data_IF_156963171859
#
_entry.id   IF_156963171859
#
_cell.length_a   1.000
_cell.length_b   1.000
_cell.length_c   1.000
_cell.angle_alpha   90.00
_cell.angle_beta   90.00
_cell.angle_gamma   90.00
#
_symmetry.space_group_name_H-M   'P 1'
#
loop_
_entity.id
_entity.type
_entity.pdbx_description
1 polymer ?
#
# COMPACT_ATOMS: atom_id res chain seq x y z
N UNK A 1 -8.28 44.53 15.51
CA UNK A 1 -6.77 45.14 15.21
C UNK A 1 -6.35 43.82 15.21
N UNK A 2 -5.04 43.53 13.90
CA UNK A 2 -3.83 42.39 13.66
C UNK A 2 -4.01 40.93 14.46
N UNK A 3 -5.26 40.24 14.40
CA UNK A 3 -4.80 38.54 14.52
C UNK A 3 -4.30 38.49 12.65
N UNK A 4 -3.07 38.12 12.54
CA UNK A 4 -2.64 37.34 11.11
C UNK A 4 -2.93 36.29 11.11
N UNK A 5 -3.72 35.58 10.52
CA UNK A 5 -3.80 34.05 10.47
C UNK A 5 -2.59 33.37 9.16
N UNK A 6 -1.09 32.16 10.33
CA UNK A 6 -0.37 31.19 9.39
C UNK A 6 -1.32 30.50 8.85
N UNK A 7 -1.81 30.99 7.42
CA UNK A 7 -2.09 29.27 6.48
C UNK A 7 -0.62 29.99 5.96
N UNK A 8 0.35 28.80 6.24
CA UNK A 8 1.20 28.59 5.25
C UNK A 8 0.37 28.19 3.82
N UNK A 9 0.97 29.37 2.61
CA UNK A 9 0.58 29.21 1.33
C UNK A 9 1.18 27.69 1.05
N UNK A 10 0.11 26.90 0.08
CA UNK A 10 0.41 25.87 -0.90
C UNK A 10 1.72 25.84 -1.34
N UNK A 11 1.90 27.35 -1.71
CA UNK A 11 3.35 27.26 -2.07
C UNK A 11 4.65 27.15 -1.49
N UNK A 12 4.12 27.36 -0.39
CA UNK A 12 5.21 27.11 1.12
C UNK A 12 5.58 25.88 1.22
N UNK A 13 4.64 24.85 1.55
CA UNK A 13 4.39 23.82 1.22
C UNK A 13 5.01 22.57 0.67
N UNK A 14 4.76 23.16 -0.52
CA UNK A 14 5.70 22.64 -2.02
C UNK A 14 6.77 22.99 -1.68
N UNK A 15 7.45 24.09 -1.69
CA UNK A 15 8.86 24.67 -1.41
C UNK A 15 9.57 24.05 -0.64
N UNK A 16 8.83 23.16 0.95
CA UNK A 16 9.97 22.57 2.06
C UNK A 16 9.48 21.10 1.61
N UNK A 17 8.72 20.62 0.78
CA UNK A 17 8.77 19.15 0.22
C UNK A 17 9.73 18.95 -0.90
N UNK A 18 9.84 20.03 -1.93
CA UNK A 18 11.03 20.00 -2.84
C UNK A 18 12.40 20.15 -2.12
N UNK A 19 12.97 20.91 -1.17
CA UNK A 19 13.44 20.67 0.14
C UNK A 19 13.83 19.74 0.07
N UNK A 20 13.18 18.57 1.04
CA UNK A 20 13.51 17.44 1.44
C UNK A 20 13.39 16.78 0.06
N UNK A 21 12.95 16.57 -0.85
CA UNK A 21 13.80 15.91 -2.12
C UNK A 21 15.14 15.97 -2.86
N UNK A 22 15.09 17.28 -2.61
CA UNK A 22 16.69 18.08 -2.89
C UNK A 22 17.53 17.44 -1.97
N UNK A 23 17.38 17.40 -1.06
CA UNK A 23 18.20 16.91 0.64
C UNK A 23 18.19 15.35 0.26
N UNK A 24 17.30 14.93 0.11
CA UNK A 24 17.46 13.22 -0.60
C UNK A 24 18.41 13.12 -1.79
N UNK A 25 18.35 13.66 -2.70
CA UNK A 25 19.48 13.73 -4.28
C UNK A 25 20.90 14.19 -3.85
N UNK A 26 21.05 15.00 -2.86
CA UNK A 26 22.69 15.67 -2.35
C UNK A 26 23.14 14.41 -1.72
N UNK A 27 22.31 13.77 -0.74
CA UNK A 27 22.99 12.86 0.24
C UNK A 27 24.05 11.45 -0.57
N UNK A 28 23.64 11.34 -1.50
CA UNK A 28 24.38 10.44 -3.01
C UNK A 28 25.41 10.23 -3.09
N UNK A 29 26.39 11.55 -2.70
CA UNK A 29 27.64 12.13 -3.17
C UNK A 29 28.41 12.15 -2.83
N UNK A 30 28.96 11.70 -0.99
CA UNK A 30 29.72 11.86 -0.16
C UNK A 30 30.25 10.43 1.01
N UNK A 31 31.15 10.36 0.38
CA UNK A 31 32.17 9.45 0.78
C UNK A 31 33.30 8.60 0.00
N UNK A 32 33.94 8.31 -0.79
CA UNK A 32 35.24 7.69 -0.55
C UNK A 32 36.33 8.59 -1.44
N UNK A 33 37.16 9.51 -0.13
CA UNK A 33 38.76 9.77 -0.69
C UNK A 33 39.18 8.62 -1.64
N UNK A 34 39.97 8.35 -2.71
CA UNK A 34 41.29 7.56 -2.86
C UNK A 34 41.22 7.65 -4.53
N UNK A 35 42.44 8.43 -4.53
CA UNK A 35 42.52 8.58 -6.30
C UNK A 35 41.96 8.19 -7.75
N UNK A 36 41.49 9.99 -7.82
CA UNK A 36 40.65 10.08 -9.38
C UNK A 36 41.47 10.72 -10.20
N UNK A 37 41.81 10.17 -11.61
CA UNK A 37 41.84 10.83 -12.59
C UNK A 37 41.38 11.34 -13.55
N UNK A 38 41.59 13.21 -13.44
CA UNK A 38 40.53 14.02 -13.24
C UNK A 38 40.45 13.92 -15.09
N UNK A 39 38.78 13.68 -15.39
CA UNK A 39 38.10 14.18 -16.57
C UNK A 39 37.70 15.04 -16.21
N UNK A 40 38.02 16.15 -16.72
CA UNK A 40 37.36 17.67 -16.63
C UNK A 40 36.48 17.47 -17.62
N UNK A 41 35.03 17.48 -17.76
CA UNK A 41 33.87 17.77 -18.02
C UNK A 41 33.04 18.98 -17.75
N UNK A 42 33.44 20.00 -17.94
CA UNK A 42 33.04 20.98 -17.68
C UNK A 42 31.27 20.78 -18.16
N UNK A 43 30.58 20.83 -16.85
CA UNK A 43 29.46 20.60 -16.56
C UNK A 43 28.55 22.36 -16.05
N UNK A 44 28.62 23.01 -16.85
CA UNK A 44 27.33 24.39 -16.65
C UNK A 44 26.10 24.18 -16.20
N UNK A 45 25.88 24.24 -14.95
CA UNK A 45 24.56 24.41 -14.32
C UNK A 45 24.57 25.63 -14.06
N UNK A 46 23.36 26.27 -14.87
CA UNK A 46 22.59 27.26 -15.24
C UNK A 46 21.96 27.84 -13.94
N UNK A 47 21.39 28.95 -13.11
CA UNK A 47 21.08 28.83 -11.78
C UNK A 47 19.65 28.44 -12.37
N UNK A 48 18.89 29.05 -13.62
CA UNK A 48 17.29 28.49 -13.91
C UNK A 48 16.78 27.39 -13.86
N UNK A 49 17.36 26.39 -13.38
CA UNK A 49 17.17 24.92 -13.79
C UNK A 49 16.56 24.53 -11.88
N UNK A 50 16.80 25.30 -11.28
CA UNK A 50 16.35 24.58 -9.71
C UNK A 50 14.87 24.71 -9.16
N UNK A 51 13.99 25.36 -10.63
CA UNK A 51 12.63 24.72 -9.83
C UNK A 51 12.34 24.03 -11.11
N UNK A 52 12.06 22.43 -10.78
CA UNK A 52 11.31 21.66 -12.08
C UNK A 52 10.46 22.51 -12.11
N UNK A 53 9.76 22.90 -13.69
CA UNK A 53 8.19 23.16 -14.00
C UNK A 53 7.31 22.11 -13.73
N UNK A 54 6.10 21.90 -12.95
CA UNK A 54 5.68 20.99 -12.76
C UNK A 54 4.50 20.47 -13.71
N UNK A 55 5.22 19.36 -14.55
CA UNK A 55 4.71 18.83 -15.78
C UNK A 55 3.86 17.46 -15.28
N UNK A 56 2.58 17.74 -15.16
CA UNK A 56 1.59 16.74 -14.82
C UNK A 56 0.93 16.42 -16.63
N UNK A 57 1.80 16.67 -17.47
CA UNK A 57 1.40 16.79 -18.90
C UNK A 57 1.68 15.36 -19.39
N UNK A 58 2.59 14.81 -18.49
CA UNK A 58 3.48 13.22 -18.65
C UNK A 58 2.41 12.60 -17.80
N UNK A 59 1.52 11.42 -18.25
CA UNK A 59 0.73 10.73 -17.77
C UNK A 59 1.27 8.92 -17.57
N UNK A 60 2.17 9.08 -17.21
CA UNK A 60 3.19 7.50 -17.32
C UNK A 60 1.94 6.25 -17.91
N UNK A 61 0.88 6.54 -19.10
CA UNK A 61 0.54 5.04 -19.25
C UNK A 61 1.30 3.68 -19.62
N UNK A 62 2.41 3.83 -19.93
CA UNK A 62 3.55 2.91 -20.27
C UNK A 62 4.79 3.09 -19.95
N UNK A 63 5.72 2.22 -20.25
CA UNK A 63 7.07 2.57 -20.14
C UNK A 63 7.37 2.90 -21.45
N UNK A 64 8.14 4.21 -21.87
CA UNK A 64 8.46 4.94 -23.11
C UNK A 64 9.80 4.81 -23.30
N UNK A 65 10.50 4.37 -21.88
CA UNK A 65 12.10 4.35 -21.59
C UNK A 65 12.34 3.27 -22.73
N UNK A 66 13.16 4.17 -23.36
CA UNK A 66 14.33 3.56 -24.68
C UNK A 66 15.85 3.18 -24.54
N UNK A 67 16.37 4.26 -24.12
CA UNK A 67 17.69 4.25 -23.56
C UNK A 67 18.29 4.01 -22.96
N UNK A 68 18.85 2.53 -22.25
CA UNK A 68 19.91 2.45 -20.76
C UNK A 68 21.04 3.20 -20.97
N UNK A 69 20.58 3.39 -19.21
CA UNK A 69 22.02 4.57 -18.48
C UNK A 69 23.28 3.62 -18.47
N UNK A 70 22.86 1.92 -18.54
CA UNK A 70 24.11 1.51 -18.46
C UNK A 70 24.07 0.14 -18.88
N UNK A 71 24.68 -0.31 -20.09
CA UNK A 71 24.79 -1.99 -21.03
C UNK A 71 25.47 -2.60 -20.60
N UNK A 72 24.76 -4.15 -20.28
CA UNK A 72 25.78 -5.67 -20.25
C UNK A 72 25.64 -6.76 -20.75
N UNK A 73 25.93 -7.21 -20.84
CA UNK A 73 25.98 -8.88 -21.52
C UNK A 73 26.01 -10.22 -20.56
N UNK A 74 25.27 -10.90 -20.59
CA UNK A 74 25.13 -12.28 -20.10
C UNK A 74 25.02 -13.78 -21.21
N UNK A 75 25.66 -14.33 -21.18
CA UNK A 75 25.59 -15.41 -22.12
C UNK A 75 25.33 -15.52 -23.12
N UNK A 76 25.54 -14.03 -23.89
CA UNK A 76 25.59 -13.39 -25.39
C UNK A 76 24.43 -12.73 -25.84
N UNK A 77 23.46 -12.84 -24.73
CA UNK A 77 22.28 -11.98 -24.42
C UNK A 77 22.96 -10.43 -24.10
N UNK A 78 22.35 -9.09 -24.65
CA UNK A 78 22.33 -7.78 -24.18
C UNK A 78 21.51 -7.63 -23.68
N UNK A 79 21.77 -6.61 -22.11
CA UNK A 79 20.70 -6.17 -21.43
C UNK A 79 21.49 -4.59 -20.86
N UNK A 80 20.11 -3.69 -20.85
CA UNK A 80 20.05 -2.13 -20.15
C UNK A 80 19.75 -2.36 -18.72
N UNK A 81 20.11 -1.27 -18.33
CA UNK A 81 19.51 -0.75 -17.36
C UNK A 81 19.04 0.94 -17.68
N UNK A 82 17.44 0.39 -17.44
CA UNK A 82 16.37 1.86 -17.82
C UNK A 82 16.46 2.65 -16.01
N UNK A 83 16.92 4.05 -16.37
CA UNK A 83 16.82 4.59 -14.97
C UNK A 83 15.27 5.19 -14.39
N UNK A 84 14.89 4.89 -13.54
CA UNK A 84 13.70 5.18 -13.04
C UNK A 84 13.28 6.58 -13.57
N UNK A 85 11.78 7.20 -14.19
CA UNK A 85 11.37 8.33 -14.32
C UNK A 85 10.65 9.17 -12.83
N UNK A 86 11.55 10.55 -12.93
CA UNK A 86 11.72 11.05 -11.19
C UNK A 86 10.51 11.72 -11.23
N UNK A 87 9.56 12.08 -12.42
CA UNK A 87 8.30 13.01 -12.49
C UNK A 87 7.47 11.58 -12.08
N UNK A 88 7.28 10.69 -12.23
CA UNK A 88 6.56 9.37 -11.74
C UNK A 88 6.39 9.39 -9.98
N UNK A 89 7.29 9.66 -9.29
CA UNK A 89 7.68 10.03 -7.96
C UNK A 89 6.81 11.11 -7.78
N UNK A 90 7.37 11.87 -8.35
CA UNK A 90 7.03 13.90 -7.80
C UNK A 90 5.19 13.48 -8.04
N UNK A 91 4.58 13.37 -8.64
CA UNK A 91 3.19 12.92 -9.31
C UNK A 91 2.69 12.24 -8.16
N UNK A 92 3.42 11.09 -7.55
CA UNK A 92 2.90 10.37 -7.07
C UNK A 92 2.54 10.89 -5.35
N UNK A 93 3.97 11.33 -4.94
CA UNK A 93 4.08 12.35 -3.72
C UNK A 93 3.23 13.59 -3.53
N UNK A 94 2.69 14.46 -4.62
CA UNK A 94 1.59 15.53 -5.00
C UNK A 94 0.47 14.37 -4.73
N UNK A 95 -0.56 13.65 -5.08
CA UNK A 95 -1.61 13.15 -5.44
C UNK A 95 -1.84 12.36 -3.63
N UNK A 96 -0.56 11.48 -3.12
CA UNK A 96 -0.72 10.97 -1.98
C UNK A 96 -0.81 12.26 -1.01
N UNK A 97 -0.14 13.27 -1.00
CA UNK A 97 -0.26 14.30 0.50
C UNK A 97 -1.41 14.66 0.23
N UNK A 98 -2.52 15.36 -1.06
CA UNK A 98 -3.36 15.89 -1.44
C UNK A 98 -4.80 15.04 -0.29
N UNK A 99 -4.32 13.78 -1.06
CA UNK A 99 -5.21 12.69 -0.10
C UNK A 99 -5.19 12.98 1.37
N UNK A 100 -3.88 12.69 2.10
CA UNK A 100 -3.51 12.92 3.17
C UNK A 100 -4.18 13.70 3.95
N UNK A 101 -4.03 15.23 3.18
CA UNK A 101 -4.62 16.76 3.62
C UNK A 101 -5.96 16.26 3.62
N UNK A 102 -6.90 16.00 3.09
CA UNK A 102 -8.07 15.67 2.56
C UNK A 102 -8.70 14.79 3.95
N UNK A 103 -7.73 14.11 4.58
CA UNK A 103 -8.46 13.06 5.52
C UNK A 103 -7.82 13.76 6.85
N UNK A 104 -6.96 14.71 6.61
CA UNK A 104 -6.48 15.17 8.23
C UNK A 104 -7.81 16.03 8.35
N UNK A 105 -8.66 16.79 7.06
CA UNK A 105 -9.58 18.03 7.64
C UNK A 105 -10.83 16.83 7.95
N UNK A 106 -10.77 16.08 7.35
CA UNK A 106 -11.86 15.17 8.18
C UNK A 106 -11.63 14.33 9.49
N UNK A 107 -10.46 14.27 9.51
CA UNK A 107 -10.27 13.73 10.96
C UNK A 107 -10.40 15.21 11.75
N UNK A 108 -10.10 16.47 11.77
CA UNK A 108 -10.27 17.59 12.56
C UNK A 108 -12.25 17.89 12.44
N UNK A 109 -12.80 17.69 10.96
CA UNK A 109 -14.43 17.77 11.52
C UNK A 109 -14.68 16.49 12.15
N UNK A 110 -14.44 15.15 12.27
CA UNK A 110 -14.26 14.13 12.92
C UNK A 110 -14.55 14.38 14.54
N UNK A 111 -13.12 15.00 14.84
CA UNK A 111 -12.91 15.43 16.23
C UNK A 111 -13.87 16.45 16.77
N UNK A 112 -14.56 16.83 16.70
CA UNK A 112 -15.11 17.99 16.87
C UNK A 112 -16.65 17.64 16.82
N UNK A 113 -17.17 16.65 15.92
CA UNK A 113 -18.56 16.46 15.73
C UNK A 113 -18.98 15.06 16.70
N UNK A 114 -17.64 14.22 16.11
CA UNK A 114 -18.47 12.84 16.47
C UNK A 114 -17.52 12.33 18.17
N UNK A 115 -16.66 12.70 18.50
CA UNK A 115 -15.69 12.78 19.88
C UNK A 115 -17.05 12.64 20.83
N UNK A 116 -17.70 14.05 20.45
CA UNK A 116 -18.47 14.71 21.93
C UNK A 116 -19.75 14.31 22.14
N UNK A 117 -20.19 13.90 20.36
CA UNK A 117 -21.45 13.49 19.72
C UNK A 117 -21.67 12.45 20.26
N UNK A 118 -20.62 11.33 19.90
CA UNK A 118 -21.01 9.45 20.18
C UNK A 118 -21.49 8.29 21.23
N UNK A 119 -21.73 9.24 22.25
CA UNK A 119 -21.55 8.78 23.67
C UNK A 119 -23.18 9.53 23.94
N UNK A 120 -23.09 10.79 23.63
CA UNK A 120 -24.76 11.42 24.06
C UNK A 120 -25.61 11.59 22.99
N UNK A 121 -25.19 11.27 21.72
CA UNK A 121 -26.46 11.45 20.45
C UNK A 121 -25.58 10.65 18.95
N UNK A 122 -25.86 9.32 19.67
CA UNK A 122 -24.72 8.28 18.61
C UNK A 122 -25.69 8.46 17.17
N UNK A 123 -27.14 8.61 17.33
CA UNK A 123 -27.70 9.12 15.63
C UNK A 123 -27.35 9.85 15.29
N UNK A 124 -26.80 10.65 15.95
CA UNK A 124 -26.30 12.36 15.06
C UNK A 124 -24.61 11.58 14.40
N UNK A 125 -24.16 10.43 15.24
CA UNK A 125 -22.50 10.41 14.98
C UNK A 125 -22.83 9.47 13.50
N UNK A 126 -23.93 8.71 13.54
CA UNK A 126 -24.01 7.81 13.06
C UNK A 126 -24.43 8.21 10.90
N UNK A 127 -25.18 9.64 11.27
CA UNK A 127 -25.91 10.42 9.94
C UNK A 127 -24.73 10.81 9.91
N UNK A 128 -23.59 11.70 10.60
CA UNK A 128 -22.55 12.14 9.94
C UNK A 128 -21.47 11.65 9.11
N UNK A 129 -21.30 10.28 10.06
CA UNK A 129 -19.70 9.29 9.56
C UNK A 129 -20.61 8.95 7.80
N UNK A 130 -22.06 8.14 8.01
CA UNK A 130 -22.44 7.42 6.80
C UNK A 130 -22.98 8.46 5.82
N UNK A 131 -23.69 9.31 6.41
CA UNK A 131 -24.35 10.31 5.62
C UNK A 131 -23.66 11.51 4.78
N UNK A 132 -22.51 12.29 5.37
CA UNK A 132 -21.72 12.87 4.92
C UNK A 132 -20.27 12.57 4.54
N UNK A 133 -19.45 12.14 5.73
CA UNK A 133 -17.98 12.13 5.79
C UNK A 133 -17.44 10.76 4.95
N UNK A 134 -18.21 9.57 4.76
CA UNK A 134 -18.03 8.52 4.09
C UNK A 134 -18.30 8.86 2.75
N UNK A 135 -19.62 9.44 2.03
CA UNK A 135 -19.56 10.07 0.87
C UNK A 135 -18.25 11.14 0.13
N UNK A 136 -18.12 11.97 0.96
CA UNK A 136 -16.80 13.21 0.85
C UNK A 136 -15.79 11.99 0.76
N UNK A 137 -15.52 11.09 1.49
CA UNK A 137 -14.39 10.56 1.55
C UNK A 137 -13.91 9.43 0.21
N UNK A 138 -15.00 8.74 -0.14
CA UNK A 138 -15.14 8.02 -1.05
C UNK A 138 -15.08 9.08 -2.92
N UNK A 139 -15.17 9.96 -2.76
CA UNK A 139 -15.39 11.08 -3.45
C UNK A 139 -13.75 11.66 -3.87
N UNK A 140 -12.84 12.14 -2.86
CA UNK A 140 -11.75 12.52 -3.05
C UNK A 140 -11.05 11.92 -3.95
N UNK A 141 -10.87 10.27 -3.83
CA UNK A 141 -10.01 10.05 -5.03
C UNK A 141 -10.47 9.89 -6.53
N UNK A 142 -11.63 10.30 -7.01
CA UNK A 142 -12.63 10.47 -8.16
C UNK A 142 -11.89 12.02 -8.47
N UNK A 143 -12.13 12.87 -7.21
CA UNK A 143 -12.00 14.60 -7.80
C UNK A 143 -10.65 14.76 -7.95
N UNK A 144 -9.39 14.19 -7.18
CA UNK A 144 -8.21 13.90 -8.01
C UNK A 144 -7.74 13.50 -8.86
N UNK A 145 -8.11 11.96 -9.48
CA UNK A 145 -8.11 11.63 -10.65
C UNK A 145 -8.66 12.17 -11.66
N UNK A 146 -9.85 13.84 -11.56
CA UNK A 146 -10.36 14.15 -12.52
C UNK A 146 -10.13 15.52 -12.51
N UNK A 147 -9.42 16.16 -11.47
CA UNK A 147 -8.66 17.27 -11.47
C UNK A 147 -7.06 17.17 -12.24
N UNK A 148 -6.47 16.20 -11.76
CA UNK A 148 -5.09 15.98 -12.36
C UNK A 148 -5.03 15.21 -13.43
N UNK A 149 -6.39 14.81 -14.58
CA UNK A 149 -6.27 13.90 -15.28
C UNK A 149 -5.02 12.68 -15.31
N UNK A 150 -5.51 11.66 -14.13
CA UNK A 150 -4.36 10.79 -13.43
C UNK A 150 -4.75 9.54 -14.84
N UNK A 151 -3.88 8.93 -15.53
CA UNK A 151 -4.25 7.76 -16.48
C UNK A 151 -3.09 6.53 -15.87
N UNK A 152 -2.27 6.81 -15.30
CA UNK A 152 -0.79 6.06 -14.57
C UNK A 152 -2.03 5.28 -13.67
N UNK A 153 -2.17 4.13 -13.55
CA UNK A 153 -2.93 3.05 -12.78
C UNK A 153 -2.05 3.16 -11.22
N UNK A 154 -0.86 3.16 -11.12
CA UNK A 154 0.05 2.99 -9.75
C UNK A 154 -0.96 4.45 -8.88
N UNK A 155 -0.97 5.21 -9.63
CA UNK A 155 -0.89 6.91 -9.09
C UNK A 155 -2.56 7.04 -8.87
N UNK A 156 -3.12 6.74 -9.84
CA UNK A 156 -4.74 6.31 -9.38
C UNK A 156 -5.08 5.30 -8.28
N UNK A 157 -4.40 4.18 -7.65
CA UNK A 157 -4.36 3.00 -6.69
C UNK A 157 -3.71 3.94 -5.79
N UNK A 158 -2.68 4.81 -5.78
CA UNK A 158 -2.63 5.55 -4.59
C UNK A 158 -3.24 6.75 -3.79
N UNK A 159 -3.98 7.25 -4.91
CA UNK A 159 -4.79 8.28 -4.45
C UNK A 159 -5.83 7.73 -3.51
N UNK A 160 -5.96 6.69 -3.75
CA UNK A 160 -7.13 5.86 -2.64
C UNK A 160 -6.60 5.06 -1.22
N UNK A 161 -5.49 5.23 -2.06
CA UNK A 161 -5.07 4.40 0.12
C UNK A 161 -5.51 5.09 1.31
N UNK A 162 -4.77 6.81 1.43
CA UNK A 162 -5.21 7.47 2.67
C UNK A 162 -6.90 7.30 2.78
N UNK A 163 -7.77 7.60 2.11
CA UNK A 163 -9.32 7.40 1.80
C UNK A 163 -9.67 5.87 2.15
N UNK A 164 -9.29 4.64 1.81
CA UNK A 164 -9.12 3.49 2.15
C UNK A 164 -8.98 3.58 3.84
N UNK A 165 -8.35 4.05 4.06
CA UNK A 165 -7.61 3.97 5.74
C UNK A 165 -8.60 4.67 6.70
N UNK A 166 -9.06 6.04 5.81
CA UNK A 166 -10.07 7.02 6.56
C UNK A 166 -11.62 6.09 6.98
N UNK A 167 -11.80 5.60 5.80
CA UNK A 167 -13.30 4.73 6.17
C UNK A 167 -13.34 3.78 7.35
N UNK A 168 -12.52 3.23 7.48
CA UNK A 168 -12.25 2.37 9.01
C UNK A 168 -11.89 3.31 10.03
N UNK A 169 -11.25 4.17 10.13
CA UNK A 169 -10.86 5.39 11.18
C UNK A 169 -12.42 6.14 11.24
N UNK A 170 -12.88 6.24 10.70
CA UNK A 170 -13.92 6.89 10.45
C UNK A 170 -14.99 6.00 12.12
N UNK A 171 -15.80 4.30 11.42
CA UNK A 171 -16.12 3.38 11.81
C UNK A 171 -15.56 3.58 13.85
N UNK A 172 -14.25 3.13 13.40
CA UNK A 172 -13.35 3.27 14.24
C UNK A 172 -13.60 4.28 15.96
N UNK A 173 -13.65 5.22 15.20
CA UNK A 173 -13.80 6.78 15.84
C UNK A 173 -15.66 6.71 16.51
N UNK A 174 -16.08 6.51 15.55
CA UNK A 174 -18.09 6.11 15.87
C UNK A 174 -18.11 5.42 16.98
N UNK A 175 -17.26 4.01 17.09
CA UNK A 175 -17.65 3.39 18.27
C UNK A 175 -16.73 3.55 19.45
N UNK A 176 -15.84 4.08 19.41
CA UNK A 176 -14.34 4.44 20.81
C UNK A 176 -13.91 3.57 20.42
N UNK A 177 -12.98 3.16 19.14
CA UNK A 177 -11.96 2.40 19.64
C UNK A 177 -10.13 2.46 18.80
N UNK A 178 -10.64 3.44 18.94
CA UNK A 178 -9.33 4.78 18.41
C UNK A 178 -7.88 4.29 19.77
N UNK A 179 -6.92 4.14 18.60
CA UNK A 179 -5.41 4.00 19.43
C UNK A 179 -5.61 4.85 20.90
N UNK A 180 -5.33 4.29 21.75
CA UNK A 180 -4.95 5.49 23.20
C UNK A 180 -3.98 6.75 22.40
N UNK A 181 -3.96 7.64 23.21
CA UNK A 181 -3.32 9.22 22.86
C UNK A 181 -4.12 9.89 21.61
N UNK A 182 -4.59 8.87 20.95
CA UNK A 182 -5.11 9.37 19.51
C UNK A 182 -6.09 11.04 19.46
N UNK A 183 -7.06 10.45 20.55
CA UNK A 183 -8.12 11.48 20.58
C UNK A 183 -7.46 12.54 21.92
N UNK A 184 -6.47 12.66 22.17
CA UNK A 184 -6.01 13.36 23.06
C UNK A 184 -6.02 14.93 23.03
N UNK A 185 -5.93 15.41 21.63
CA UNK A 185 -5.91 16.55 21.12
C UNK A 185 -6.15 16.53 20.13
N UNK A 186 -6.80 17.65 19.40
CA UNK A 186 -7.23 17.69 17.79
C UNK A 186 -5.79 17.38 16.86
N UNK A 187 -4.75 17.76 17.31
CA UNK A 187 -3.56 18.23 16.35
C UNK A 187 -3.24 15.86 16.50
N UNK A 188 -3.14 15.57 17.53
CA UNK A 188 -2.94 14.10 17.86
C UNK A 188 -3.98 13.69 16.55
N UNK A 189 -4.90 13.71 16.72
CA UNK A 189 -6.17 13.33 15.76
C UNK A 189 -6.24 13.47 14.06
N UNK A 190 -5.63 15.05 13.99
CA UNK A 190 -5.14 15.05 12.63
C UNK A 190 -4.22 14.14 11.76
N UNK A 191 -3.26 14.41 12.92
CA UNK A 191 -1.68 13.65 12.54
C UNK A 191 -2.49 12.14 12.22
N UNK A 192 -3.13 11.52 13.27
CA UNK A 192 -3.81 9.79 12.63
C UNK A 192 -4.46 9.44 11.75
N UNK A 193 -5.31 10.74 11.57
CA UNK A 193 -6.01 10.50 9.92
C UNK A 193 -5.58 10.87 9.12
N UNK A 194 -4.31 12.34 8.84
CA UNK A 194 -3.84 12.43 8.02
C UNK A 194 -2.30 11.68 7.59
N UNK A 195 -1.83 10.97 8.38
CA UNK A 195 -0.87 10.09 8.50
C UNK A 195 -0.74 8.97 6.97
N UNK A 196 -0.92 8.95 5.97
CA UNK A 196 -0.89 7.06 5.25
C UNK A 196 -0.38 5.82 6.16
N UNK A 197 0.71 6.66 7.04
CA UNK A 197 0.93 4.90 7.53
C UNK A 197 0.94 5.99 8.97
N UNK A 198 0.70 4.41 10.18
CA UNK A 198 -0.15 4.79 11.28
C UNK A 198 1.11 5.27 12.22
N UNK A 199 1.03 6.67 13.28
CA UNK A 199 2.21 6.89 14.02
C UNK A 199 1.74 5.75 15.30
N UNK A 200 2.80 5.32 15.95
CA UNK A 200 2.89 4.94 17.19
C UNK A 200 2.67 5.83 18.08
N UNK A 201 1.22 5.41 18.88
CA UNK A 201 1.47 6.42 20.14
C UNK A 201 1.76 6.28 21.61
N UNK A 202 1.92 6.39 22.52
CA UNK A 202 1.65 6.75 23.67
C UNK A 202 0.40 6.58 24.30
N UNK A 203 0.58 7.24 25.84
CA UNK A 203 -0.68 7.29 26.75
C UNK A 203 -1.23 8.43 25.81
N UNK A 204 -0.51 9.64 26.09
CA UNK A 204 -1.19 10.95 25.80
C UNK A 204 -0.42 11.52 24.09
N UNK A 205 0.74 11.04 23.19
CA UNK A 205 1.17 11.84 22.29
C UNK A 205 1.94 10.87 21.72
N UNK A 206 1.85 11.44 20.32
CA UNK A 206 2.91 10.25 19.59
C UNK A 206 4.05 9.66 19.58
N UNK A 207 4.97 8.96 19.79
CA UNK A 207 6.18 8.63 20.13
C UNK A 207 7.06 9.34 19.28
N UNK A 208 8.00 9.68 19.32
CA UNK A 208 8.98 10.66 18.49
C UNK A 208 10.16 10.01 18.23
N UNK A 209 10.42 10.06 16.85
CA UNK A 209 11.19 9.11 16.32
C UNK A 209 12.96 9.67 16.45
N UNK A 210 14.11 8.64 17.03
CA UNK A 210 14.94 9.03 17.07
C UNK A 210 15.66 9.59 15.68
N UNK A 211 16.79 9.10 15.59
CA UNK A 211 17.93 9.79 14.50
C UNK A 211 18.66 8.40 13.90
N UNK A 212 18.54 7.23 14.43
CA UNK A 212 18.52 5.89 14.24
C UNK A 212 17.21 5.90 13.72
N UNK A 213 16.05 5.57 14.33
CA UNK A 213 15.10 5.55 13.62
C UNK A 213 14.76 5.93 12.07
N UNK A 214 14.90 6.92 11.95
CA UNK A 214 14.89 7.83 10.78
C UNK A 214 16.12 7.12 9.47
N UNK A 215 17.30 6.86 9.99
CA UNK A 215 18.26 6.19 9.79
C UNK A 215 17.89 4.84 8.68
N UNK A 216 17.48 4.07 10.09
CA UNK A 216 17.15 2.82 9.51
C UNK A 216 15.86 2.91 8.76
N UNK A 217 14.99 4.00 8.68
CA UNK A 217 13.93 3.62 7.61
C UNK A 217 14.18 4.39 6.32
N UNK A 218 14.91 5.09 6.42
CA UNK A 218 15.91 5.65 4.88
C UNK A 218 16.54 4.23 4.46
N UNK A 219 17.35 3.16 5.13
CA UNK A 219 18.04 2.02 4.51
C UNK A 219 16.57 1.04 4.30
N UNK A 220 15.69 0.71 4.85
CA UNK A 220 14.80 -0.12 4.61
C UNK A 220 13.96 0.37 3.36
N UNK A 221 13.66 1.60 3.19
CA UNK A 221 13.40 1.92 1.86
C UNK A 221 14.22 1.61 1.28
N UNK A 222 15.19 2.10 1.04
CA UNK A 222 16.11 2.15 -0.49
C UNK A 222 16.34 0.39 -0.70
N UNK A 223 16.39 -0.44 0.92
CA UNK A 223 16.40 -2.10 0.12
C UNK A 223 15.42 -2.75 -0.70
N UNK A 224 14.09 -2.33 0.43
CA UNK A 224 12.73 -2.54 -0.76
C UNK A 224 12.77 -1.91 -1.86
N UNK A 225 13.31 -0.60 -2.44
CA UNK A 225 12.67 -0.09 -3.47
C UNK A 225 13.77 -0.86 -4.17
N UNK A 226 15.00 -1.64 -4.36
CA UNK A 226 16.27 -2.32 -4.89
C UNK A 226 15.43 -3.54 -5.22
N UNK A 227 15.15 -4.28 -4.04
CA UNK A 227 14.38 -5.41 -4.35
C UNK A 227 12.87 -5.29 -5.20
N UNK A 228 12.38 -4.04 -5.05
CA UNK A 228 11.31 -4.34 -5.99
C UNK A 228 11.37 -3.92 -7.57
N UNK A 229 12.39 -3.37 -7.65
CA UNK A 229 12.96 -2.84 -9.12
C UNK A 229 13.94 -4.62 -9.42
N UNK A 230 14.41 -5.30 -9.01
CA UNK A 230 14.74 -6.43 -9.51
C UNK A 230 13.40 -7.29 -9.60
N UNK A 231 12.52 -7.27 -8.61
CA UNK A 231 11.49 -8.49 -8.79
C UNK A 231 10.21 -7.47 -10.54
N UNK A 232 10.39 -6.38 -10.47
CA UNK A 232 9.59 -6.00 -11.95
C UNK A 232 10.29 -6.29 -12.79
N UNK A 233 11.74 -6.40 -12.73
CA UNK A 233 12.88 -6.61 -14.14
C UNK A 233 12.49 -8.10 -14.56
N UNK A 234 12.41 -8.90 -13.34
CA UNK A 234 12.22 -10.40 -13.37
C UNK A 234 10.85 -10.59 -14.19
N UNK A 235 9.58 -10.16 -13.84
CA UNK A 235 8.35 -9.90 -13.97
C UNK A 235 8.04 -9.65 -15.42
N UNK A 236 9.25 -8.54 -16.22
CA UNK A 236 9.26 -7.65 -17.39
C UNK A 236 9.68 -8.72 -18.71
N UNK A 237 10.63 -9.39 -17.90
CA UNK A 237 11.05 -10.61 -19.15
C UNK A 237 10.20 -11.76 -18.56
N UNK A 238 9.56 -12.31 -17.88
CA UNK A 238 8.45 -13.34 -17.60
C UNK A 238 7.87 -13.36 -18.75
N UNK A 239 6.81 -12.24 -18.43
CA UNK A 239 5.43 -11.54 -18.83
C UNK A 239 5.49 -11.13 -20.32
N UNK A 240 7.03 -10.50 -20.98
CA UNK A 240 7.27 -11.03 -22.64
C UNK A 240 7.32 -12.42 -23.31
N UNK A 241 7.93 -13.34 -22.73
CA UNK A 241 7.92 -14.93 -22.97
C UNK A 241 6.54 -15.66 -22.83
N UNK A 242 5.76 -14.81 -21.57
CA UNK A 242 4.53 -15.81 -21.64
C UNK A 242 3.27 -14.67 -20.56
N UNK A 243 1.99 -14.92 -21.34
CA UNK A 243 1.33 -13.72 -20.90
C UNK A 243 0.79 -14.31 -19.25
N UNK A 244 0.53 -13.06 -18.33
CA UNK A 244 0.44 -14.05 -17.40
C UNK A 244 -0.62 -14.74 -16.77
N UNK A 245 -1.65 -14.60 -17.47
CA UNK A 245 -3.11 -15.41 -17.63
C UNK A 245 -3.30 -15.63 -19.08
N UNK A 246 -3.38 -17.05 -19.17
CA UNK A 246 -3.60 -17.70 -20.38
C UNK A 246 -5.47 -17.42 -20.36
N UNK A 247 -5.63 -16.76 -21.18
CA UNK A 247 -7.06 -17.15 -21.83
C UNK A 247 -7.79 -16.49 -20.64
N UNK A 248 -8.39 -15.45 -20.15
CA UNK A 248 -9.39 -15.23 -18.76
C UNK A 248 -10.44 -16.11 -18.95
N UNK A 249 -10.99 -16.08 -19.96
CA UNK A 249 -11.90 -16.64 -20.63
C UNK A 249 -12.15 -18.45 -20.28
N UNK A 250 -10.96 -18.83 -20.51
CA UNK A 250 -10.84 -20.32 -20.51
C UNK A 250 -9.74 -20.92 -18.90
N UNK A 251 -10.22 -19.52 -17.87
CA UNK A 251 -9.53 -20.54 -16.37
C UNK A 251 -9.68 -21.49 -16.14
N UNK A 252 -11.21 -22.08 -16.06
CA UNK A 252 -11.39 -23.64 -15.88
C UNK A 252 -11.63 -24.71 -16.88
N UNK A 253 -11.43 -24.26 -18.24
CA UNK A 253 -11.39 -25.60 -19.01
C UNK A 253 -10.36 -26.72 -18.57
N UNK A 254 -11.24 -27.42 -18.31
CA UNK A 254 -10.36 -29.18 -17.52
C UNK A 254 -11.20 -28.89 -16.47
N UNK A 255 -11.81 -28.25 -15.56
CA UNK A 255 -12.38 -28.36 -14.33
C UNK A 255 -11.72 -27.10 -13.31
N UNK A 256 -12.44 -27.14 -12.53
CA UNK A 256 -11.86 -25.92 -11.33
C UNK A 256 -10.56 -26.54 -10.51
N UNK A 257 -10.22 -27.31 -9.69
CA UNK A 257 -9.27 -28.35 -9.21
C UNK A 257 -8.42 -28.42 -10.28
N UNK A 258 -8.04 -29.41 -10.93
CA UNK A 258 -6.85 -29.15 -11.55
C UNK A 258 -6.39 -27.86 -12.33
N UNK A 259 -7.48 -26.77 -12.96
CA UNK A 259 -6.72 -25.20 -13.32
C UNK A 259 -6.13 -24.82 -11.68
N UNK A 260 -6.73 -24.80 -11.00
CA UNK A 260 -6.25 -24.33 -9.46
C UNK A 260 -4.89 -24.58 -9.12
N UNK A 261 -4.52 -25.98 -9.50
CA UNK A 261 -3.31 -26.47 -8.84
C UNK A 261 -2.61 -26.67 -10.47
N UNK A 262 -2.65 -25.68 -11.86
CA UNK A 262 -1.92 -25.95 -12.39
C UNK A 262 -0.65 -25.43 -12.07
N UNK A 263 0.67 -26.02 -12.56
CA UNK A 263 1.87 -25.28 -12.41
C UNK A 263 2.19 -23.70 -13.09
N UNK A 264 1.66 -23.94 -13.87
CA UNK A 264 1.63 -22.29 -14.68
C UNK A 264 0.76 -21.22 -13.72
N UNK A 265 -0.27 -21.61 -13.12
CA UNK A 265 -1.12 -20.84 -12.44
C UNK A 265 -0.50 -20.63 -10.96
N UNK A 266 -0.21 -21.42 -10.32
CA UNK A 266 0.43 -21.25 -8.80
C UNK A 266 1.83 -20.72 -9.06
N UNK A 267 2.91 -20.44 -10.30
CA UNK A 267 3.72 -19.47 -10.57
C UNK A 267 3.29 -18.33 -10.87
N UNK A 268 2.44 -18.05 -11.30
CA UNK A 268 2.01 -16.68 -11.85
C UNK A 268 1.38 -15.87 -10.41
N UNK A 269 0.29 -16.83 -9.98
CA UNK A 269 0.23 -16.52 -8.64
C UNK A 269 1.00 -16.13 -7.57
N UNK A 270 1.91 -16.81 -7.50
CA UNK A 270 3.37 -17.11 -6.78
C UNK A 270 4.15 -15.59 -6.72
N UNK A 271 4.01 -15.43 -8.11
CA UNK A 271 4.74 -13.90 -8.64
C UNK A 271 3.96 -12.65 -8.18
N UNK A 272 3.11 -12.78 -8.62
CA UNK A 272 1.75 -11.31 -8.15
C UNK A 272 1.92 -11.28 -6.58
N UNK A 273 1.62 -12.39 -6.06
CA UNK A 273 1.27 -12.15 -4.26
C UNK A 273 2.80 -11.93 -4.05
N UNK A 274 3.83 -12.47 -4.55
CA UNK A 274 5.54 -11.73 -4.53
C UNK A 274 5.53 -9.97 -4.80
N UNK A 275 4.93 -9.77 -5.92
CA UNK A 275 5.32 -9.09 -6.23
C UNK A 275 4.16 -7.62 -5.53
N UNK A 276 2.71 -8.21 -5.08
CA UNK A 276 2.71 -7.55 -3.99
C UNK A 276 2.66 -6.76 -2.63
N UNK A 277 3.30 -7.90 -2.27
CA UNK A 277 4.38 -8.31 -0.78
C UNK A 277 5.17 -6.65 -1.08
N UNK A 278 6.53 -7.33 -2.26
CA UNK A 278 8.00 -6.16 -2.13
C UNK A 278 7.14 -4.14 -2.84
N UNK A 279 6.07 -4.52 -3.34
CA UNK A 279 5.51 -3.17 -3.64
C UNK A 279 5.28 -2.50 -2.32
N UNK A 280 3.50 -3.10 -2.09
CA UNK A 280 3.28 -3.03 -0.49
C UNK A 280 4.39 -2.54 0.37
N UNK A 281 5.39 -3.28 0.67
CA UNK A 281 6.65 -3.16 1.71
C UNK A 281 7.52 -2.17 0.95
N UNK A 282 8.22 -1.69 -0.22
CA UNK A 282 8.70 -0.49 -0.58
C UNK A 282 7.61 0.86 -0.70
N UNK A 283 6.35 0.48 -1.35
CA UNK A 283 6.07 1.93 -1.08
C UNK A 283 5.25 2.24 0.65
N UNK A 284 5.21 1.50 1.39
CA UNK A 284 4.91 1.61 3.17
C UNK A 284 6.59 1.88 3.51
N UNK A 285 7.51 1.48 3.54
CA UNK A 285 8.72 1.82 3.63
C UNK A 285 9.08 3.11 3.75
N UNK A 286 8.90 3.56 2.53
CA UNK A 286 8.95 5.08 1.64
C UNK A 286 8.30 5.83 2.46
N UNK A 287 6.90 5.87 2.66
CA UNK A 287 5.86 6.67 3.00
C UNK A 287 5.81 6.59 4.82
N UNK A 288 6.69 5.76 5.40
CA UNK A 288 7.22 5.37 6.81
C UNK A 288 8.17 5.99 7.24
N UNK A 289 9.13 6.29 6.25
CA UNK A 289 10.78 7.35 6.22
C UNK A 289 10.16 8.68 6.15
N UNK A 290 9.54 9.02 4.73
CA UNK A 290 8.49 10.23 4.84
C UNK A 290 8.08 10.91 6.51
N UNK A 291 6.60 10.55 6.65
CA UNK A 291 6.42 10.42 8.13
C UNK A 291 7.31 10.55 9.28
N UNK A 292 8.42 9.84 9.27
CA UNK A 292 9.31 9.85 10.36
C UNK A 292 10.01 10.97 10.35
N UNK A 293 10.70 11.47 9.01
CA UNK A 293 11.12 12.65 8.88
C UNK A 293 10.49 13.98 8.80
N UNK A 294 9.18 13.92 8.09
CA UNK A 294 8.46 15.42 8.28
C UNK A 294 7.89 15.72 9.80
N UNK A 295 7.22 14.50 10.26
CA UNK A 295 6.67 15.23 11.36
C UNK A 295 7.27 14.82 12.49
N UNK A 296 8.44 14.26 12.49
CA UNK A 296 9.55 13.74 13.41
C UNK A 296 8.98 12.27 14.66
N UNK A 297 7.44 12.29 13.92
CA UNK A 297 6.75 10.64 14.81
C UNK A 297 7.32 9.14 14.59
N UNK A 298 7.48 8.46 15.10
CA UNK A 298 7.40 6.86 14.85
C UNK A 298 6.43 6.04 14.36
N UNK A 299 6.58 5.54 13.28
CA UNK A 299 5.70 4.73 12.75
C UNK A 299 5.69 3.04 12.89
N UNK A 300 4.60 2.74 12.51
CA UNK A 300 4.78 1.02 12.91
C UNK A 300 4.97 0.44 11.50
N UNK A 301 5.42 -0.93 11.71
CA UNK A 301 6.14 -1.75 10.45
C UNK A 301 4.92 -2.43 9.44
N UNK A 302 4.75 -2.15 8.42
CA UNK A 302 3.62 -2.51 7.94
C UNK A 302 3.67 -3.96 7.31
N UNK A 303 4.93 -4.31 6.74
CA UNK A 303 4.98 -5.52 6.65
C UNK A 303 5.99 -6.61 7.42
N UNK A 304 5.86 -7.75 7.32
CA UNK A 304 6.70 -8.68 7.95
C UNK A 304 7.22 -10.00 7.31
N UNK A 305 7.62 -9.80 6.01
CA UNK A 305 8.06 -10.93 5.24
C UNK A 305 6.90 -12.05 5.16
N UNK A 306 5.78 -11.80 5.07
CA UNK A 306 4.69 -12.43 5.33
C UNK A 306 4.99 -13.79 4.36
N UNK A 307 5.14 -14.12 2.93
CA UNK A 307 5.37 -15.23 2.35
C UNK A 307 6.17 -16.03 2.65
N UNK A 308 7.65 -15.37 2.89
CA UNK A 308 8.35 -16.77 3.27
C UNK A 308 8.62 -16.93 4.99
N UNK A 309 8.15 -16.48 5.48
CA UNK A 309 8.24 -15.98 7.37
C UNK A 309 7.15 -16.44 7.95
N UNK A 310 5.68 -16.49 7.19
CA UNK A 310 4.21 -17.34 8.11
C UNK A 310 4.18 -18.45 8.77
N UNK A 311 3.90 -18.94 10.16
CA UNK A 311 3.85 -19.95 10.52
C UNK A 311 2.59 -20.52 10.38
N UNK A 312 1.17 -19.52 9.93
CA UNK A 312 -0.07 -20.10 10.06
C UNK A 312 -0.56 -18.94 9.10
N UNK A 313 -2.16 -19.27 8.81
CA UNK A 313 -2.89 -18.34 8.22
C UNK A 313 -3.09 -17.42 8.84
N UNK A 314 -3.49 -17.34 10.58
CA UNK A 314 -3.56 -16.40 11.23
C UNK A 314 -2.50 -15.39 11.40
N UNK A 315 -1.28 -15.99 11.00
CA UNK A 315 -0.10 -15.22 11.50
C UNK A 315 0.06 -14.32 10.35
N UNK A 316 -0.04 -15.32 8.86
CA UNK A 316 0.36 -14.31 8.12
C UNK A 316 -0.74 -13.20 7.44
N UNK A 317 -2.23 -13.36 7.89
CA UNK A 317 -3.11 -11.89 7.55
C UNK A 317 -3.30 -10.94 9.18
N UNK A 318 -2.80 -12.01 10.09
CA UNK A 318 -2.93 -11.37 11.46
C UNK A 318 -1.23 -9.84 11.72
N UNK A 319 -0.46 -10.73 11.33
CA UNK A 319 0.90 -10.22 11.80
C UNK A 319 1.55 -9.66 11.35
N UNK A 320 1.83 -10.31 10.18
CA UNK A 320 2.59 -9.93 8.98
C UNK A 320 2.43 -9.03 7.62
N UNK A 321 1.29 -9.82 7.24
CA UNK A 321 0.53 -8.81 6.27
C UNK A 321 -0.25 -7.62 6.37
N UNK A 322 0.36 -6.11 6.18
CA UNK A 322 -0.59 -5.52 5.70
C UNK A 322 -0.91 -4.79 7.05
N UNK A 323 0.06 -4.73 8.53
CA UNK A 323 -0.20 -4.42 9.83
C UNK A 323 -1.14 -2.97 9.91
N UNK A 324 -0.40 -1.81 9.32
CA UNK A 324 -1.65 -0.84 8.84
C UNK A 324 -3.23 -1.30 8.56
N UNK A 325 -3.19 -2.15 7.97
CA UNK A 325 -4.54 -2.30 7.21
C UNK A 325 -5.42 -3.05 8.45
N UNK A 326 -4.79 -4.31 9.11
CA UNK A 326 -4.78 -5.04 9.73
C UNK A 326 -5.43 -3.97 10.65
N UNK A 327 -4.36 -3.39 11.16
CA UNK A 327 -4.88 -2.67 12.48
C UNK A 327 -6.13 -2.09 12.33
N UNK A 328 -6.93 -1.38 11.53
CA UNK A 328 -7.68 -0.17 11.41
C UNK A 328 -9.24 -1.01 10.65
N UNK A 329 -9.00 -2.44 10.51
CA UNK A 329 -9.92 -3.21 10.07
C UNK A 329 -10.39 -4.13 11.77
N UNK A 330 -9.45 -4.09 12.23
CA UNK A 330 -9.50 -4.85 13.85
C UNK A 330 -10.44 -3.79 14.53
N UNK A 331 -10.08 -2.69 14.38
CA UNK A 331 -10.30 -1.56 15.00
C UNK A 331 -12.02 -1.07 14.41
N UNK A 332 -12.06 -0.73 13.26
CA UNK A 332 -12.98 -0.44 12.24
C UNK A 332 -14.24 -1.35 12.15
N UNK A 333 -13.56 -2.60 11.91
CA UNK A 333 -14.98 -3.72 11.93
C UNK A 333 -14.63 -5.09 12.89
N UNK A 334 -13.51 -5.34 13.27
CA UNK A 334 -13.60 -6.56 14.13
C UNK A 334 -14.71 -6.13 15.85
N UNK A 335 -14.01 -5.20 15.68
CA UNK A 335 -14.10 -4.74 17.21
C UNK A 335 -15.95 -4.48 17.36
N UNK A 336 -15.71 -3.36 16.75
CA UNK A 336 -17.43 -3.25 16.83
C UNK A 336 -18.37 -4.55 16.01
N UNK A 337 -18.52 -5.11 15.53
CA UNK A 337 -18.98 -6.31 14.92
C UNK A 337 -19.03 -7.12 16.57
N UNK A 338 -17.78 -7.69 16.64
CA UNK A 338 -18.07 -8.50 18.12
C UNK A 338 -18.41 -7.88 18.96
N UNK A 339 -18.53 -6.37 19.39
CA UNK A 339 -19.11 -6.08 20.37
C UNK A 339 -20.68 -6.33 20.45
N UNK A 340 -21.63 -6.27 19.08
CA UNK A 340 -23.01 -6.79 19.54
C UNK A 340 -23.21 -8.25 19.01
N UNK A 341 -21.95 -9.18 18.70
CA UNK A 341 -22.24 -10.39 18.95
C UNK A 341 -21.71 -11.40 20.06
N UNK A 342 -21.05 -10.38 21.13
CA UNK A 342 -20.08 -11.41 21.69
C UNK A 342 -21.02 -12.32 22.65
N UNK A 343 -22.43 -12.13 22.99
CA UNK A 343 -23.36 -13.06 23.42
C UNK A 343 -23.34 -14.26 23.06
N UNK A 344 -22.66 -14.58 21.86
CA UNK A 344 -22.37 -15.61 21.15
C UNK A 344 -20.63 -16.08 20.93
N UNK A 345 -20.29 -15.99 22.10
CA UNK A 345 -18.76 -16.12 22.69
C UNK A 345 -17.92 -16.47 21.33
N UNK A 346 -17.21 -17.52 21.46
CA UNK A 346 -16.67 -18.58 20.02
C UNK A 346 -17.29 -17.86 18.83
N UNK A 347 -18.47 -18.12 18.71
CA UNK A 347 -18.71 -17.96 17.59
C UNK A 347 -19.25 -16.72 17.24
N UNK A 348 -19.09 -15.75 18.20
CA UNK A 348 -19.20 -14.24 17.62
C UNK A 348 -17.85 -13.68 17.16
N UNK A 349 -16.20 -14.07 17.48
CA UNK A 349 -15.38 -13.97 16.64
C UNK A 349 -15.66 -14.70 15.82
N UNK A 350 -15.93 -15.71 15.38
CA UNK A 350 -16.09 -16.17 13.79
C UNK A 350 -16.76 -15.18 12.88
N UNK A 351 -18.32 -14.70 13.51
CA UNK A 351 -18.46 -13.81 12.90
C UNK A 351 -17.75 -12.49 12.81
N UNK A 352 -17.46 -12.21 13.81
CA UNK A 352 -16.49 -11.02 13.36
C UNK A 352 -15.40 -11.22 12.17
N UNK A 353 -15.00 -12.09 12.45
CA UNK A 353 -13.64 -12.54 11.87
C UNK A 353 -14.36 -12.48 10.51
N UNK A 354 -15.21 -13.07 10.21
CA UNK A 354 -15.61 -13.38 8.63
C UNK A 354 -16.70 -11.85 8.29
N UNK A 355 -16.77 -11.56 8.83
CA UNK A 355 -17.18 -10.14 8.45
C UNK A 355 -16.31 -8.72 8.47
N UNK A 356 -14.94 -9.08 9.05
CA UNK A 356 -13.77 -8.53 8.97
C UNK A 356 -13.18 -8.50 7.50
N UNK A 357 -13.19 -9.63 6.83
CA UNK A 357 -12.66 -10.10 5.95
C UNK A 357 -13.35 -10.39 4.68
N UNK A 358 -15.05 -9.68 4.93
CA UNK A 358 -16.47 -9.44 3.66
C UNK A 358 -15.89 -7.74 4.01
N UNK A 359 -16.09 -7.00 4.55
CA UNK A 359 -15.78 -5.70 4.80
C UNK A 359 -14.23 -5.28 3.81
N UNK A 360 -13.03 -5.79 3.78
CA UNK A 360 -11.82 -5.99 3.40
C UNK A 360 -11.94 -6.29 1.84
N UNK A 361 -12.80 -7.06 1.35
CA UNK A 361 -13.22 -7.75 0.15
C UNK A 361 -13.91 -6.27 -0.63
N UNK A 362 -14.78 -5.83 0.38
CA UNK A 362 -15.84 -5.06 -0.60
C UNK A 362 -14.82 -3.89 -0.86
N UNK A 363 -14.45 -2.98 0.27
CA UNK A 363 -12.84 -2.11 0.16
C UNK A 363 -12.15 -2.43 -1.23
N UNK A 364 -11.56 -3.99 -1.25
CA UNK A 364 -10.86 -3.85 -2.43
C UNK A 364 -11.59 -3.69 -3.87
N UNK A 365 -12.77 -4.36 -3.68
CA UNK A 365 -13.53 -4.36 -4.95
C UNK A 365 -13.55 -2.81 -5.46
N UNK A 366 -14.21 -1.69 -4.52
CA UNK A 366 -13.79 -0.33 -4.72
C UNK A 366 -12.49 0.36 -4.96
N UNK A 367 -11.02 -0.11 -4.47
CA UNK A 367 -10.08 0.03 -4.82
C UNK A 367 -10.11 -0.25 -6.69
N UNK A 368 -10.23 -1.75 -6.46
CA UNK A 368 -10.77 -1.91 -8.19
C UNK A 368 -11.24 -1.01 -9.22
N UNK A 369 -12.48 -0.25 -8.58
CA UNK A 369 -13.64 0.88 -9.51
C UNK A 369 -12.61 1.96 -9.84
N UNK A 370 -11.80 2.24 -8.50
CA UNK A 370 -11.09 3.37 -8.52
C UNK A 370 -9.53 3.24 -9.95
N UNK A 371 -8.70 2.34 -9.85
CA UNK A 371 -7.99 1.76 -10.87
C UNK A 371 -8.73 1.47 -12.15
N UNK A 372 -9.86 0.85 -12.18
CA UNK A 372 -10.66 0.97 -13.77
C UNK A 372 -11.39 2.63 -14.10
N UNK A 373 -11.57 3.27 -13.27
CA UNK A 373 -12.02 4.54 -13.72
C UNK A 373 -11.31 5.35 -14.85
N UNK A 374 -9.83 4.97 -14.57
CA UNK A 374 -8.93 5.32 -15.40
C UNK A 374 -8.34 4.29 -16.33
N UNK A 375 -8.51 3.27 -16.72
CA UNK A 375 -8.26 2.56 -17.45
C UNK A 375 -8.48 2.50 -19.13
N UNK A 376 -7.83 3.01 -20.08
CA UNK A 376 -7.60 3.33 -21.42
C UNK A 376 -8.23 1.75 -22.40
N UNK A 377 -7.95 0.83 -21.44
CA UNK A 377 -8.31 -0.39 -22.31
C UNK A 377 -9.86 -0.83 -22.45
N UNK A 378 -10.67 0.63 -21.61
CA UNK A 378 -12.01 0.20 -21.63
C UNK A 378 -12.40 -1.02 -20.71
N UNK A 379 -11.80 -1.80 -20.43
CA UNK A 379 -12.36 -3.22 -19.84
C UNK A 379 -12.54 -2.77 -18.58
N UNK A 380 -14.00 -4.01 -17.93
CA UNK A 380 -14.08 -4.04 -16.68
C UNK A 380 -14.15 -4.72 -15.91
N UNK A 381 -13.94 -4.62 -14.72
CA UNK A 381 -13.40 -5.00 -13.11
C UNK A 381 -14.44 -6.64 -12.92
N UNK A 382 -13.99 -7.65 -13.38
CA UNK A 382 -14.61 -8.45 -13.03
C UNK A 382 -14.73 -8.92 -11.30
N UNK A 383 -16.26 -8.08 -10.85
CA UNK A 383 -16.47 -7.53 -9.42
C UNK A 383 -16.71 -9.11 -8.91
N UNK A 384 -16.54 -8.86 -7.31
CA UNK A 384 -16.82 -9.96 -6.92
C UNK A 384 -15.70 -10.69 -6.77
N UNK A 385 -14.38 -11.00 -7.05
CA UNK A 385 -13.18 -11.74 -6.89
C UNK A 385 -12.86 -11.46 -6.06
N UNK A 386 -12.49 -10.34 -6.04
CA UNK A 386 -11.65 -10.11 -4.22
C UNK A 386 -12.44 -10.13 -3.25
N UNK A 387 -13.42 -9.93 -3.33
CA UNK A 387 -14.46 -10.40 -2.31
C UNK A 387 -14.36 -11.73 -2.02
N UNK A 388 -14.55 -12.60 -3.03
CA UNK A 388 -14.53 -14.05 -2.54
C UNK A 388 -13.18 -14.72 -2.55
N UNK A 389 -12.17 -14.13 -2.63
CA UNK A 389 -10.81 -14.49 -2.28
C UNK A 389 -10.29 -13.70 -0.87
N UNK A 390 -11.07 -12.88 -0.33
CA UNK A 390 -11.02 -12.45 0.91
C UNK A 390 -11.67 -13.16 2.08
N UNK A 391 -13.12 -13.48 1.12
CA UNK A 391 -14.06 -14.39 2.64
C UNK A 391 -13.19 -16.27 2.52
N UNK A 392 -12.98 -17.12 1.48
CA UNK A 392 -11.91 -17.83 1.38
C UNK A 392 -10.87 -17.85 2.73
N UNK A 393 -9.60 -16.77 2.52
CA UNK A 393 -8.63 -16.69 3.79
C UNK A 393 -9.73 -16.79 4.92
N UNK A 394 -10.63 -15.84 4.63
CA UNK A 394 -11.66 -15.33 6.51
C UNK A 394 -11.74 -16.76 6.77
N UNK A 395 -12.28 -17.87 5.86
CA UNK A 395 -12.94 -19.27 6.63
C UNK A 395 -11.68 -19.83 7.06
N UNK A 396 -10.60 -19.87 5.90
CA UNK A 396 -9.21 -20.33 6.17
C UNK A 396 -8.57 -20.08 7.88
N UNK A 397 -8.68 -18.58 8.37
CA UNK A 397 -8.44 -18.30 9.56
C UNK A 397 -9.40 -18.68 10.52
N UNK A 398 -10.66 -18.64 10.44
CA UNK A 398 -11.86 -19.14 11.26
C UNK A 398 -11.64 -20.95 11.54
N UNK A 399 -11.22 -21.71 9.79
CA UNK A 399 -10.50 -22.94 10.36
C UNK A 399 -9.60 -23.46 11.12
N UNK A 400 -8.75 -22.23 10.95
CA UNK A 400 -7.06 -22.88 11.91
C UNK A 400 -7.80 -22.15 13.49
N UNK A 401 -8.70 -21.05 13.73
CA UNK A 401 -8.96 -21.25 15.00
C UNK A 401 -10.22 -22.12 15.60
N UNK A 402 -10.79 -23.16 14.95
CA UNK A 402 -11.41 -23.99 15.42
C UNK A 402 -10.65 -25.39 15.33
N UNK A 403 -9.27 -25.76 14.37
CA UNK A 403 -9.14 -26.80 14.28
C UNK A 403 -7.55 -26.81 14.68
N UNK A 404 -6.79 -25.72 14.63
CA UNK A 404 -5.38 -24.99 15.00
C UNK A 404 -4.58 -25.94 16.47
N UNK A 405 -5.50 -26.48 17.09
CA UNK A 405 -5.50 -27.09 18.61
C UNK A 405 -4.98 -28.56 17.98
N UNK A 406 -5.52 -29.05 17.43
CA UNK A 406 -5.14 -30.63 16.77
C UNK A 406 -3.78 -31.29 16.73
N UNK A 407 -3.37 -32.33 17.52
CA UNK A 407 -1.94 -32.66 17.47
C UNK A 407 -0.65 -32.79 15.97
N UNK A 408 -1.71 -32.76 14.74
CA UNK A 408 -0.65 -33.15 13.23
C UNK A 408 -0.17 -31.44 13.28
N UNK A 409 -1.02 -30.31 13.38
CA UNK A 409 -0.03 -29.09 13.73
C UNK A 409 1.28 -28.91 14.18
N UNK A 410 0.78 -29.01 15.51
CA UNK A 410 2.00 -29.30 16.63
C UNK A 410 2.50 -30.36 16.08
N UNK A 411 3.15 -31.53 15.43
CA UNK A 411 3.81 -32.05 14.86
C UNK A 411 4.26 -31.96 13.65
N UNK A 412 3.56 -31.01 12.76
CA UNK A 412 4.78 -29.91 11.48
C UNK A 412 5.38 -29.05 11.86
N UNK A 413 4.64 -28.49 12.91
CA UNK A 413 5.34 -27.39 13.11
C UNK A 413 6.90 -27.63 13.58
N UNK A 414 7.04 -28.83 14.30
CA UNK A 414 8.05 -28.85 15.07
C UNK A 414 9.16 -29.36 13.99
N UNK A 415 8.79 -30.80 13.13
CA UNK A 415 8.99 -31.60 11.97
C UNK A 415 9.61 -31.00 11.04
N UNK A 416 8.91 -30.00 10.41
CA UNK A 416 9.23 -29.19 9.20
C UNK A 416 9.80 -27.64 9.36
N UNK A 417 11.13 -27.50 8.51
CA UNK A 417 11.68 -26.44 8.41
C UNK A 417 10.90 -25.47 7.95
N UNK A 418 11.22 -24.14 8.83
CA UNK A 418 10.39 -22.91 8.15
C UNK A 418 10.25 -22.43 6.93
N UNK A 419 11.01 -22.62 6.13
CA UNK A 419 10.22 -22.67 4.71
C UNK A 419 9.06 -23.21 4.32
N UNK A 420 8.99 -24.29 4.85
CA UNK A 420 8.32 -25.60 4.02
C UNK A 420 7.09 -25.33 4.85
N UNK A 421 7.06 -24.47 5.87
CA UNK A 421 5.95 -24.10 6.58
C UNK A 421 5.32 -23.05 6.18
N UNK A 422 6.09 -22.42 5.67
CA UNK A 422 5.48 -20.82 5.23
C UNK A 422 4.88 -21.41 4.01
N UNK A 423 5.51 -22.42 2.76
CA UNK A 423 5.40 -22.62 1.48
C UNK A 423 3.72 -22.97 1.89
N UNK A 424 3.37 -23.86 2.88
CA UNK A 424 2.17 -24.76 3.13
C UNK A 424 1.12 -23.60 3.15
N UNK A 425 1.65 -22.63 3.90
CA UNK A 425 0.71 -21.59 4.44
C UNK A 425 0.48 -21.08 3.25
N UNK A 426 1.33 -20.23 2.42
CA UNK A 426 0.66 -20.11 1.47
C UNK A 426 0.16 -20.87 -0.05
N UNK A 427 0.05 -21.79 0.45
CA UNK A 427 -0.31 -22.83 -0.42
C UNK A 427 -1.77 -23.17 -0.03
N UNK A 428 -2.44 -22.43 0.89
CA UNK A 428 -3.59 -22.53 1.21
C UNK A 428 -4.09 -21.25 0.79
N UNK A 429 -4.30 -20.04 0.28
CA UNK A 429 -4.32 -19.49 -0.80
C UNK A 429 -3.76 -19.14 -2.30
N UNK A 430 -2.96 -19.53 -2.32
CA UNK A 430 -2.33 -19.79 -3.66
C UNK A 430 -3.36 -20.09 -4.98
N UNK A 431 -3.58 -21.40 -4.53
CA UNK A 431 -4.60 -21.75 -5.67
C UNK A 431 -5.59 -20.53 -6.39
N UNK A 432 -6.10 -19.82 -5.38
CA UNK A 432 -7.36 -19.12 -5.45
C UNK A 432 -6.67 -17.37 -5.63
N UNK A 433 -5.68 -17.45 -5.71
CA UNK A 433 -5.00 -16.22 -5.66
C UNK A 433 -5.34 -15.28 -6.85
N UNK A 434 -5.50 -16.10 -8.07
CA UNK A 434 -6.32 -15.12 -9.13
C UNK A 434 -7.53 -14.25 -9.25
N UNK A 435 -8.25 -15.18 -8.21
CA UNK A 435 -9.64 -14.27 -7.80
C UNK A 435 -8.85 -12.49 -7.60
N UNK A 436 -7.79 -12.11 -7.21
CA UNK A 436 -7.45 -11.18 -6.25
C UNK A 436 -6.40 -10.67 -7.75
N UNK A 437 -5.55 -11.62 -8.49
CA UNK A 437 -4.45 -10.92 -8.71
C UNK A 437 -4.97 -11.31 -10.72
N UNK A 438 -5.92 -11.49 -10.95
CA UNK A 438 -6.39 -11.36 -12.79
C UNK A 438 -6.79 -10.15 -13.09
N UNK A 439 -7.53 -9.12 -12.34
CA UNK A 439 -7.50 -8.14 -13.06
C UNK A 439 -6.70 -7.01 -13.02
N UNK A 440 -5.80 -7.13 -11.87
CA UNK A 440 -4.45 -6.22 -12.11
C UNK A 440 -3.68 -6.71 -13.45
N UNK A 441 -3.75 -8.50 -13.45
CA UNK A 441 -2.95 -8.48 -14.87
C UNK A 441 -3.58 -8.40 -16.17
N UNK A 442 -4.83 -8.02 -16.36
CA UNK A 442 -5.71 -7.62 -17.73
C UNK A 442 -5.47 -6.24 -17.60
N UNK A 443 -5.44 -5.58 -16.89
CA UNK A 443 -5.03 -4.09 -17.06
C UNK A 443 -3.16 -3.62 -16.71
N UNK A 444 -2.60 -4.34 -17.14
CA UNK A 444 -1.00 -4.65 -16.98
C UNK A 444 -0.71 -3.79 -16.28
N UNK A 445 -1.39 -3.89 -14.56
CA UNK A 445 -0.96 -2.97 -14.21
C UNK A 445 0.62 -2.82 -13.10
N UNK A 446 1.52 -4.20 -13.06
CA UNK A 446 2.67 -4.23 -13.20
C UNK A 446 3.11 -2.85 -14.32
N UNK A 447 2.96 -2.91 -14.93
CA UNK A 447 4.03 -2.36 -16.03
C UNK A 447 3.72 -0.65 -15.63
N UNK A 448 2.41 0.18 -15.75
CA UNK A 448 2.57 1.31 -14.61
C UNK A 448 3.41 1.74 -13.43
N UNK A 449 3.66 0.30 -12.90
CA UNK A 449 4.88 -0.03 -11.52
C UNK A 449 6.19 0.85 -12.41
N UNK A 450 6.50 0.23 -13.60
CA UNK A 450 7.88 -0.12 -13.67
C UNK A 450 8.26 1.11 -14.01
N UNK A 451 7.96 1.98 -14.53
CA UNK A 451 8.14 3.45 -14.84
C UNK A 451 8.94 3.83 -13.55
N UNK A 452 8.90 4.36 -12.25
CA UNK A 452 9.33 4.49 -11.65
C UNK A 452 10.38 3.93 -11.00
N UNK A 453 10.70 2.69 -11.35
CA UNK A 453 11.85 1.92 -10.81
C UNK A 453 13.06 1.69 -11.89
N UNK A 454 14.63 1.62 -11.52
CA UNK A 454 15.02 0.92 -12.68
C UNK A 454 14.82 -0.39 -13.16
N UNK A 455 14.91 -0.71 -13.71
CA UNK A 455 14.62 -1.62 -14.73
C UNK A 455 15.74 -2.65 -15.62
N UNK A 456 15.83 -3.73 -15.46
CA UNK A 456 16.65 -4.76 -16.28
C UNK A 456 15.92 -4.99 -17.84
N UNK A 457 16.25 -4.42 -18.86
CA UNK A 457 15.73 -5.20 -20.02
C UNK A 457 16.69 -5.43 -21.21
N UNK A 458 15.99 -6.50 -21.70
CA UNK A 458 16.81 -7.09 -22.99
C UNK A 458 16.93 -6.39 -24.27
N UNK A 459 18.02 -6.09 -24.51
CA UNK A 459 18.68 -5.31 -25.77
C UNK A 459 18.66 -5.94 -27.11
#
# INVERSE_FOLDING_TARGET
KNGKSHFASIEQLTNTIGLVCSAIATTTAATTEGTTVIYQTQVSITADNIMPSFNFDEKFNGDARKDPIAVFEINTAKYGILAPEIDFWYQLLVIMSLACVACAIIGAIAYKIIIPARQTNFTLSLLVVFGVLFPIVVSVPYILIHSFQLQNLQITFAAGVPCFVTLLRLVETLYGFSPKGVEETMSNFMLYYGSPIECVFDAKAPRKATGLDKLLGAKNFLLSYMQLSIVLSIMGLYFEKTAPYPDPEKIYEGGFLQSCLSRERLITNFLFAYYFQCSLNACTDGLASCVEIVTGCKTIDVMKNPLLEATSPSDFWGRRWNLLVHGVLKRGCFKPVYSHVKQFKSVGKLIAGMATFLASGLLHEWVLHIIYSTNQQGLVPGYGNNTAFFLWNGGLVCLESLFGSLAIFSILSKSLPRPLISLLVVMTALPVAHWFALDYAKINFVNHAQVGFPLIVRL
#
